data_IF_161233522090
#
_entry.id   IF_161233522090
#
_cell.length_a   1.000
_cell.length_b   1.000
_cell.length_c   1.000
_cell.angle_alpha   90.00
_cell.angle_beta   90.00
_cell.angle_gamma   90.00
#
_symmetry.space_group_name_H-M   'P 1'
#
loop_
_entity.id
_entity.type
_entity.pdbx_description
1 polymer ?
#
# COMPACT_ATOMS: atom_id res chain seq x y z
N UNK A 1 -20.17 -44.29 32.21
CA UNK A 1 -19.34 -44.02 31.37
C UNK A 1 -20.04 -42.62 30.76
N UNK A 2 -19.89 -41.12 30.61
CA UNK A 2 -20.42 -40.24 30.26
C UNK A 2 -20.73 -39.02 31.67
N UNK A 3 -19.78 -38.15 31.53
CA UNK A 3 -20.79 -37.06 32.60
C UNK A 3 -21.67 -36.14 31.83
N UNK A 4 -22.79 -35.71 32.65
CA UNK A 4 -23.66 -35.31 32.13
C UNK A 4 -23.71 -34.33 31.36
N UNK A 5 -24.22 -34.15 30.11
CA UNK A 5 -24.47 -33.11 29.08
C UNK A 5 -24.89 -31.86 29.43
N UNK A 6 -24.16 -30.92 29.54
CA UNK A 6 -24.14 -29.51 30.07
C UNK A 6 -24.23 -28.26 28.75
N UNK A 7 -24.23 -29.23 27.79
CA UNK A 7 -24.82 -28.14 26.66
C UNK A 7 -26.26 -28.46 26.36
N UNK A 8 -26.78 -29.25 26.56
CA UNK A 8 -28.23 -29.58 26.88
C UNK A 8 -28.92 -30.61 25.68
N UNK A 9 -30.05 -29.99 25.16
CA UNK A 9 -30.71 -30.80 24.46
C UNK A 9 -30.26 -30.08 23.08
N UNK A 10 -30.56 -31.45 21.93
CA UNK A 10 -30.03 -31.23 20.43
C UNK A 10 -28.34 -30.67 20.20
N UNK A 11 -27.51 -31.92 21.36
CA UNK A 11 -26.27 -31.91 21.09
C UNK A 11 -25.35 -32.88 21.10
N UNK A 12 -24.26 -33.34 20.87
CA UNK A 12 -23.21 -34.04 21.13
C UNK A 12 -22.18 -33.15 21.90
N UNK A 13 -21.71 -33.87 23.03
CA UNK A 13 -20.52 -33.53 23.79
C UNK A 13 -19.38 -34.89 23.34
N UNK A 14 -18.08 -34.27 23.56
CA UNK A 14 -16.70 -34.98 23.25
C UNK A 14 -15.90 -34.68 24.13
N UNK A 15 -15.45 -35.72 24.94
CA UNK A 15 -14.31 -36.01 26.11
C UNK A 15 -15.46 -35.62 27.31
N UNK A 16 -15.95 -34.44 27.55
CA UNK A 16 -16.34 -34.22 28.92
C UNK A 16 -17.89 -33.57 28.38
N UNK A 17 -18.46 -32.83 29.36
CA UNK A 17 -19.62 -32.40 28.98
C UNK A 17 -19.80 -30.78 28.45
N UNK A 18 -18.47 -30.54 28.47
CA UNK A 18 -18.74 -28.91 28.08
C UNK A 18 -18.15 -28.48 26.82
N UNK A 19 -17.65 -29.69 25.66
CA UNK A 19 -16.86 -29.23 24.44
C UNK A 19 -17.93 -30.28 23.51
N UNK A 20 -18.22 -29.71 22.65
CA UNK A 20 -18.69 -30.77 21.31
C UNK A 20 -19.58 -29.92 20.41
N UNK A 21 -20.76 -30.13 19.96
CA UNK A 21 -21.66 -29.53 19.34
C UNK A 21 -22.90 -29.21 19.33
N UNK A 22 -23.74 -28.13 19.03
CA UNK A 22 -24.91 -28.22 19.53
C UNK A 22 -25.67 -27.34 18.39
N UNK A 23 -27.12 -27.59 18.23
CA UNK A 23 -28.03 -26.76 17.46
C UNK A 23 -28.55 -25.71 17.93
N UNK A 24 -28.52 -24.78 17.85
CA UNK A 24 -29.45 -23.25 18.35
C UNK A 24 -30.58 -22.76 17.56
N UNK A 25 -31.20 -23.53 16.56
CA UNK A 25 -31.88 -23.31 15.74
C UNK A 25 -31.59 -23.84 14.36
N UNK A 26 -32.76 -23.71 13.33
CA UNK A 26 -32.90 -24.14 12.16
C UNK A 26 -31.57 -23.44 11.44
N UNK A 27 -30.86 -24.62 10.63
CA UNK A 27 -29.47 -24.25 9.81
C UNK A 27 -28.75 -23.84 10.84
N UNK A 28 -28.62 -23.31 12.17
CA UNK A 28 -27.54 -23.34 12.95
C UNK A 28 -26.74 -24.22 13.77
N UNK A 29 -25.29 -24.51 13.31
CA UNK A 29 -25.01 -25.47 14.07
C UNK A 29 -23.78 -24.39 14.78
N UNK A 30 -23.45 -25.20 16.32
CA UNK A 30 -22.16 -24.03 17.47
C UNK A 30 -21.41 -25.21 17.66
N UNK A 31 -20.53 -25.00 17.48
CA UNK A 31 -18.92 -25.54 18.28
C UNK A 31 -18.58 -24.48 20.04
N UNK A 32 -18.42 -25.53 20.71
CA UNK A 32 -18.24 -25.48 21.91
C UNK A 32 -17.06 -26.16 22.50
N UNK A 33 -16.51 -25.48 23.36
CA UNK A 33 -14.97 -25.88 23.96
C UNK A 33 -14.82 -25.42 25.19
N UNK A 34 -14.77 -26.54 26.73
CA UNK A 34 -15.21 -25.71 27.70
C UNK A 34 -16.30 -24.71 27.76
N UNK A 35 -17.17 -25.23 27.54
CA UNK A 35 -17.76 -23.79 27.89
C UNK A 35 -18.31 -22.97 26.89
N UNK A 36 -17.11 -22.98 26.07
CA UNK A 36 -17.17 -21.58 24.80
C UNK A 36 -17.30 -21.61 23.72
N UNK A 37 -18.28 -21.13 23.06
CA UNK A 37 -19.15 -21.23 21.59
C UNK A 37 -17.33 -20.27 21.11
N UNK A 38 -17.48 -21.18 20.39
CA UNK A 38 -15.91 -21.01 19.27
C UNK A 38 -16.13 -20.55 17.80
N UNK A 39 -17.07 -21.27 17.43
CA UNK A 39 -17.60 -21.47 15.66
C UNK A 39 -19.03 -21.52 15.54
N UNK A 40 -19.46 -20.90 14.58
CA UNK A 40 -20.85 -21.00 14.42
C UNK A 40 -21.07 -21.15 12.79
N UNK A 41 -21.64 -22.14 12.21
CA UNK A 41 -22.22 -22.46 10.85
C UNK A 41 -23.33 -21.78 10.98
N UNK A 42 -23.64 -21.04 9.51
CA UNK A 42 -25.26 -20.38 9.03
C UNK A 42 -25.21 -21.05 7.70
N UNK A 43 -26.13 -20.97 6.90
CA UNK A 43 -26.28 -21.37 5.59
C UNK A 43 -25.38 -20.83 4.94
N UNK A 44 -24.98 -19.46 4.85
CA UNK A 44 -24.62 -18.18 3.88
C UNK A 44 -22.98 -17.94 4.57
N UNK A 45 -22.56 -18.26 6.26
CA UNK A 45 -21.24 -18.02 6.18
C UNK A 45 -20.74 -18.31 8.01
N UNK A 46 -19.56 -18.41 8.18
CA UNK A 46 -18.86 -19.03 9.10
C UNK A 46 -18.54 -17.77 9.85
N UNK A 47 -18.74 -17.64 11.62
CA UNK A 47 -18.31 -16.84 12.72
C UNK A 47 -17.43 -17.52 13.56
N UNK A 48 -16.62 -16.80 13.60
CA UNK A 48 -15.78 -17.39 14.42
C UNK A 48 -16.09 -16.13 15.61
N UNK A 49 -16.31 -16.88 17.12
CA UNK A 49 -16.38 -15.86 18.28
C UNK A 49 -15.54 -15.65 19.22
N UNK A 50 -14.08 -16.16 18.65
CA UNK A 50 -12.92 -16.10 19.08
C UNK A 50 -11.82 -16.10 18.03
N UNK A 51 -11.07 -15.22 18.76
CA UNK A 51 -9.41 -15.12 17.60
C UNK A 51 -9.38 -16.40 17.03
N UNK A 52 -9.28 -16.33 15.52
CA UNK A 52 -8.77 -17.38 14.55
C UNK A 52 -7.48 -17.06 14.22
N UNK A 53 -6.92 -18.34 14.55
CA UNK A 53 -5.45 -18.86 14.25
C UNK A 53 -5.40 -19.97 12.80
N UNK A 54 -4.96 -19.59 11.73
CA UNK A 54 -4.46 -20.63 10.43
C UNK A 54 -2.90 -21.11 10.80
N UNK A 55 -2.98 -22.62 11.05
CA UNK A 55 -1.51 -22.89 11.41
C UNK A 55 -0.66 -23.03 9.60
N UNK A 56 -1.94 -22.57 8.29
CA UNK A 56 -1.46 -22.57 7.52
C UNK A 56 -2.11 -21.61 6.46
N UNK A 57 -2.15 -21.87 5.20
CA UNK A 57 -2.29 -20.40 4.20
C UNK A 57 -3.86 -20.22 4.76
N UNK A 58 -4.19 -19.08 4.53
CA UNK A 58 -5.90 -18.59 4.03
C UNK A 58 -5.92 -18.15 2.63
N UNK A 59 -7.08 -18.55 2.28
CA UNK A 59 -7.20 -18.55 0.77
C UNK A 59 -8.09 -17.76 0.32
N UNK A 60 -8.25 -16.34 0.26
CA UNK A 60 -9.28 -15.78 -0.13
C UNK A 60 -10.18 -15.86 -1.70
N UNK A 61 -11.18 -15.87 -2.24
CA UNK A 61 -11.59 -15.91 -3.45
C UNK A 61 -11.83 -14.58 -3.77
N UNK A 62 -12.33 -13.91 -2.78
CA UNK A 62 -12.77 -12.23 -2.71
C UNK A 62 -11.49 -11.99 -2.08
N UNK A 63 -11.93 -10.27 -1.40
CA UNK A 63 -11.12 -9.84 -0.78
C UNK A 63 -11.25 -10.24 0.87
N UNK A 64 -9.74 -9.48 1.12
CA UNK A 64 -9.98 -9.88 2.87
C UNK A 64 -10.82 -8.59 3.49
N UNK A 65 -10.92 -8.48 4.09
CA UNK A 65 -11.67 -6.85 4.61
C UNK A 65 -11.48 -7.21 6.49
N UNK A 66 -11.44 -6.40 6.69
CA UNK A 66 -11.68 -5.46 7.99
C UNK A 66 -12.51 -4.30 8.43
N UNK A 67 -13.21 -4.29 9.35
CA UNK A 67 -13.86 -3.05 10.23
C UNK A 67 -14.99 -2.72 9.22
N UNK A 68 -15.81 -3.93 9.01
CA UNK A 68 -17.30 -4.20 8.35
C UNK A 68 -16.58 -3.59 6.77
N UNK A 69 -15.42 -3.56 6.10
CA UNK A 69 -15.25 -3.61 4.79
C UNK A 69 -14.37 -2.08 4.36
N UNK A 70 -14.49 -1.66 5.65
CA UNK A 70 -14.13 0.23 5.49
C UNK A 70 -12.01 -0.02 4.85
N UNK A 71 -11.06 -1.64 5.78
CA UNK A 71 -10.01 -2.09 5.09
C UNK A 71 -10.36 -3.37 4.11
N UNK A 72 -9.65 -2.92 3.20
CA UNK A 72 -9.33 -4.48 2.22
C UNK A 72 -8.59 -4.54 1.61
N UNK A 73 -8.08 -5.58 1.18
CA UNK A 73 -7.14 -6.66 0.40
C UNK A 73 -7.54 -6.92 -0.85
N UNK A 74 -7.30 -6.18 -2.08
CA UNK A 74 -7.92 -6.63 -3.44
C UNK A 74 -7.14 -8.23 -3.72
N UNK A 75 -7.32 -8.41 -4.70
CA UNK A 75 -7.26 -9.80 -5.48
C UNK A 75 -5.61 -9.29 -6.63
N UNK A 76 -5.51 -7.90 -6.92
CA UNK A 76 -4.54 -7.39 -7.26
C UNK A 76 -3.38 -7.00 -6.45
N UNK A 77 -3.34 -7.35 -5.47
CA UNK A 77 -2.45 -7.09 -4.12
C UNK A 77 -2.41 -5.33 -3.52
N UNK A 78 -3.49 -4.85 -4.24
CA UNK A 78 -3.95 -3.41 -3.65
C UNK A 78 -4.62 -3.46 -2.06
N UNK A 79 -4.10 -2.60 -1.32
CA UNK A 79 -4.66 -2.03 -0.31
C UNK A 79 -5.86 -1.04 0.28
N UNK A 80 -7.23 -0.88 0.09
CA UNK A 80 -7.80 0.05 0.43
C UNK A 80 -8.24 0.78 1.80
N UNK A 81 -8.06 2.01 1.88
CA UNK A 81 -8.81 2.05 3.58
C UNK A 81 -8.39 3.59 3.61
N UNK A 82 -9.49 4.33 4.26
CA UNK A 82 -9.23 5.51 5.08
C UNK A 82 -8.02 6.31 5.06
N UNK A 83 -6.78 5.97 5.72
CA UNK A 83 -5.31 6.52 5.68
C UNK A 83 -4.70 7.04 4.88
N UNK A 84 -5.14 5.75 3.51
CA UNK A 84 -4.80 6.15 2.30
C UNK A 84 -5.63 7.40 1.32
N UNK A 85 -6.89 7.70 1.70
CA UNK A 85 -7.97 8.26 1.04
C UNK A 85 -8.39 7.53 -0.29
N UNK A 86 -8.54 6.06 0.02
CA UNK A 86 -8.77 5.05 -1.39
C UNK A 86 -7.89 4.07 -1.25
N UNK A 87 -7.25 3.95 -2.65
CA UNK A 87 -6.43 2.45 -2.88
C UNK A 87 -4.68 3.03 -2.10
N UNK A 88 -4.00 1.99 -1.44
CA UNK A 88 -2.90 2.20 -1.33
C UNK A 88 -1.68 2.84 -2.94
N UNK A 89 -2.14 1.67 -3.81
CA UNK A 89 -1.42 2.58 -5.19
C UNK A 89 -1.51 3.84 -5.66
N UNK A 90 -2.68 4.51 -5.55
CA UNK A 90 -3.18 5.89 -5.62
C UNK A 90 -2.39 6.62 -4.72
N UNK A 91 -2.28 6.32 -3.06
CA UNK A 91 -1.36 7.43 -2.30
C UNK A 91 -0.48 7.55 -2.69
N UNK A 92 0.35 6.06 -2.73
CA UNK A 92 1.86 6.39 -3.53
C UNK A 92 2.16 6.60 -5.16
N UNK A 93 1.42 7.18 -5.78
CA UNK A 93 1.53 7.88 -6.88
C UNK A 93 1.34 8.96 -7.15
N UNK A 94 0.82 9.42 -5.64
CA UNK A 94 0.27 11.14 -5.70
C UNK A 94 1.48 11.68 -4.67
N UNK A 95 2.08 11.29 -3.35
CA UNK A 95 2.57 11.51 -2.58
C UNK A 95 4.20 10.71 -2.72
N UNK A 96 4.52 10.40 -3.80
CA UNK A 96 5.87 9.73 -4.06
C UNK A 96 6.57 10.36 -5.30
N UNK A 97 8.30 10.25 -5.22
CA UNK A 97 8.65 10.62 -6.08
C UNK A 97 8.90 9.12 -6.84
N UNK A 98 8.80 9.26 -8.82
CA UNK A 98 8.55 7.69 -8.53
C UNK A 98 9.91 7.81 -9.82
N UNK A 99 10.61 8.24 -10.18
CA UNK A 99 11.64 8.77 -10.68
C UNK A 99 12.14 10.20 -10.81
N UNK A 100 13.62 10.32 -11.11
CA UNK A 100 14.26 11.21 -11.53
C UNK A 100 15.30 11.45 -12.44
N UNK A 101 15.16 12.20 -13.49
CA UNK A 101 16.26 12.48 -14.73
C UNK A 101 16.72 14.09 -15.03
N UNK A 102 17.62 13.77 -15.71
CA UNK A 102 17.95 15.11 -16.32
C UNK A 102 16.47 14.98 -17.94
N UNK A 103 15.92 16.03 -18.00
CA UNK A 103 15.25 16.72 -19.25
C UNK A 103 15.65 17.20 -20.35
N UNK A 104 15.13 17.87 -21.18
CA UNK A 104 15.83 17.89 -22.50
C UNK A 104 16.60 19.10 -22.00
N UNK A 105 17.94 19.22 -22.72
CA UNK A 105 19.04 20.31 -22.52
C UNK A 105 18.75 21.37 -23.14
N UNK A 106 19.40 22.31 -23.17
CA UNK A 106 19.89 23.55 -23.88
C UNK A 106 21.18 24.49 -23.93
N UNK A 107 21.76 25.33 -24.85
CA UNK A 107 23.16 25.77 -24.70
C UNK A 107 22.91 27.28 -24.85
N UNK A 108 23.90 27.99 -23.80
CA UNK A 108 24.04 29.37 -24.24
C UNK A 108 25.27 29.84 -23.86
N UNK A 109 25.52 30.95 -25.22
CA UNK A 109 26.88 31.55 -24.96
C UNK A 109 27.85 32.17 -24.26
N UNK A 110 28.43 32.13 -23.39
CA UNK A 110 28.57 33.10 -21.86
C UNK A 110 29.72 33.91 -22.53
N UNK A 111 30.51 33.44 -23.39
CA UNK A 111 31.52 34.37 -23.76
C UNK A 111 30.75 36.72 -23.75
N UNK A 112 31.84 37.10 -23.50
CA UNK A 112 31.57 38.30 -23.37
C UNK A 112 29.90 38.64 -22.96
N UNK A 113 29.17 37.92 -22.24
CA UNK A 113 27.97 38.44 -21.37
C UNK A 113 27.73 38.14 -20.23
N UNK A 114 27.88 39.17 -19.33
CA UNK A 114 27.71 38.86 -17.90
C UNK A 114 26.57 38.52 -17.21
N UNK A 115 26.85 37.39 -16.48
CA UNK A 115 25.31 36.81 -15.61
C UNK A 115 25.97 35.48 -14.94
N UNK A 116 24.89 35.03 -14.32
CA UNK A 116 25.34 33.84 -13.34
C UNK A 116 24.56 32.91 -14.25
N UNK A 117 24.80 31.91 -15.02
CA UNK A 117 24.55 30.59 -16.00
C UNK A 117 24.21 29.16 -15.30
N UNK A 118 23.46 28.56 -15.20
CA UNK A 118 21.88 28.82 -15.58
C UNK A 118 21.23 29.32 -15.01
N UNK A 119 21.12 30.74 -15.30
CA UNK A 119 20.07 31.71 -14.27
C UNK A 119 18.43 31.36 -14.24
N UNK A 120 18.52 29.69 -14.52
CA UNK A 120 17.22 29.46 -14.54
C UNK A 120 16.99 28.39 -13.34
N UNK A 121 16.18 28.61 -12.22
CA UNK A 121 16.20 27.43 -10.92
C UNK A 121 15.76 26.01 -11.60
N UNK A 122 16.49 24.89 -10.61
CA UNK A 122 16.23 24.21 -11.56
C UNK A 122 17.06 23.06 -12.47
N UNK A 123 17.61 24.35 -12.98
CA UNK A 123 18.63 23.77 -14.29
C UNK A 123 20.23 23.12 -13.53
N UNK A 124 20.60 21.96 -14.14
CA UNK A 124 22.10 22.27 -13.60
C UNK A 124 22.72 22.33 -14.68
N UNK A 125 24.44 22.85 -14.73
CA UNK A 125 25.39 22.57 -15.98
C UNK A 125 25.55 20.98 -16.26
N UNK A 126 25.59 20.48 -17.46
CA UNK A 126 25.85 19.39 -18.13
C UNK A 126 26.95 19.17 -18.65
N UNK A 127 27.53 19.96 -19.79
CA UNK A 127 28.48 20.36 -20.06
C UNK A 127 28.82 21.97 -20.35
N UNK A 128 30.67 21.92 -21.07
CA UNK A 128 30.88 23.14 -21.21
C UNK A 128 31.74 23.06 -22.33
N UNK A 129 31.55 24.30 -23.35
CA UNK A 129 32.72 24.49 -24.48
C UNK A 129 33.69 25.33 -24.46
N UNK A 130 34.35 25.73 -25.11
CA UNK A 130 35.43 26.29 -25.50
C UNK A 130 35.76 26.27 -26.89
N UNK A 131 35.70 27.32 -27.87
CA UNK A 131 37.11 27.53 -28.84
C UNK A 131 37.87 27.47 -28.58
N UNK A 132 39.42 27.94 -29.83
CA UNK A 132 40.54 27.92 -30.08
C UNK A 132 41.05 29.52 -29.76
N UNK A 133 39.94 30.50 -29.28
CA UNK A 133 39.72 32.06 -29.48
C UNK A 133 39.92 32.35 -27.86
N UNK A 134 40.33 33.61 -27.22
CA UNK A 134 40.53 33.91 -26.04
C UNK A 134 40.76 33.11 -24.54
N UNK A 135 40.28 33.66 -23.33
CA UNK A 135 41.07 32.58 -22.49
C UNK A 135 39.26 32.17 -21.50
N UNK A 136 38.51 32.27 -21.87
CA UNK A 136 37.25 32.40 -21.17
C UNK A 136 36.41 31.08 -21.68
N UNK A 137 35.40 31.31 -20.52
CA UNK A 137 34.56 29.65 -21.65
C UNK A 137 33.87 30.36 -22.33
N UNK A 138 33.40 29.55 -23.80
CA UNK A 138 32.54 30.16 -24.32
C UNK A 138 31.34 30.29 -24.48
N UNK A 139 30.64 29.17 -23.72
CA UNK A 139 29.55 28.87 -23.36
C UNK A 139 29.17 27.17 -22.72
N UNK A 140 28.21 27.14 -22.20
CA UNK A 140 27.75 26.18 -21.24
C UNK A 140 26.03 25.30 -21.29
N UNK A 141 25.98 23.95 -21.55
CA UNK A 141 24.93 23.20 -21.57
C UNK A 141 24.51 22.93 -20.41
N UNK A 142 23.00 23.24 -20.57
CA UNK A 142 22.57 23.14 -18.87
C UNK A 142 21.17 22.50 -18.93
N UNK A 143 20.49 21.42 -18.42
CA UNK A 143 19.27 20.59 -18.37
C UNK A 143 18.66 20.85 -16.89
N UNK A 144 17.33 20.70 -17.45
CA UNK A 144 16.39 20.94 -15.83
C UNK A 144 16.57 19.14 -15.36
N UNK A 145 16.78 19.59 -13.87
CA UNK A 145 16.64 18.44 -13.20
C UNK A 145 15.35 18.28 -13.09
N UNK A 146 14.90 16.82 -12.85
CA UNK A 146 13.05 16.85 -13.33
C UNK A 146 13.13 15.53 -12.11
N UNK A 147 11.52 15.49 -11.23
CA UNK A 147 11.28 14.47 -10.90
C UNK A 147 9.56 14.01 -11.15
N UNK A 148 9.71 13.03 -11.33
CA UNK A 148 8.36 11.90 -11.18
C UNK A 148 7.28 11.88 -10.19
N UNK A 149 6.00 12.69 -10.44
CA UNK A 149 5.20 12.52 -9.01
C UNK A 149 3.86 11.78 -10.16
N UNK A 150 3.80 10.55 -9.79
CA UNK A 150 2.44 10.09 -10.76
C UNK A 150 2.86 9.44 -12.18
N UNK A 151 2.35 10.33 -13.11
CA UNK A 151 3.05 10.04 -14.29
C UNK A 151 3.04 11.65 -14.81
N UNK A 152 3.73 12.29 -14.21
CA UNK A 152 3.97 13.74 -14.65
C UNK A 152 5.50 13.95 -13.92
N UNK A 153 6.08 14.38 -15.16
CA UNK A 153 7.15 15.36 -14.47
C UNK A 153 7.62 16.60 -14.01
N UNK A 154 8.04 16.89 -13.31
CA UNK A 154 8.19 18.34 -12.37
C UNK A 154 9.60 18.72 -12.34
N UNK A 155 10.24 19.78 -13.39
CA UNK A 155 11.27 20.58 -13.27
C UNK A 155 11.43 20.85 -11.23
N UNK A 156 12.65 20.54 -10.52
CA UNK A 156 12.60 20.91 -9.33
C UNK A 156 13.14 22.06 -9.72
N UNK A 157 12.04 22.91 -7.96
CA UNK A 157 12.48 23.89 -7.64
C UNK A 157 14.14 24.19 -7.28
N UNK A 158 14.72 25.31 -7.74
CA UNK A 158 16.04 25.23 -6.99
C UNK A 158 15.82 25.90 -5.19
N UNK A 159 16.90 25.63 -4.49
CA UNK A 159 16.59 25.84 -3.17
C UNK A 159 16.79 27.50 -3.38
N UNK A 160 16.39 28.47 -1.93
CA UNK A 160 16.77 29.65 -1.46
C UNK A 160 18.17 28.94 -1.03
N UNK A 161 18.85 29.95 -2.22
CA UNK A 161 20.15 30.03 -1.41
C UNK A 161 20.27 30.84 -0.37
#
# INVERSE_FOLDING_TARGET
MGTDNALGGNSIVLGDNDTGFKQNGDGVLDVYSNYTHVLRFIGNLVESMVSLKVNGNAVATGEVQAGNGTSRMAGNGDIFGNVWNGWLSTHLNNNLVADVQLGAGTSVATWNNAGSWPNTPGYVVTSVWKDNQGENIDGIAYAPLQKRLGIQWYTVQGGTA
#
